data_IF_405586931242
#
_entry.id   IF_405586931242
#
_cell.length_a   1.000
_cell.length_b   1.000
_cell.length_c   1.000
_cell.angle_alpha   90.00
_cell.angle_beta   90.00
_cell.angle_gamma   90.00
#
_symmetry.space_group_name_H-M   'P 1'
#
loop_
_entity.id
_entity.type
_entity.pdbx_description
1 polymer ?
#
# COMPACT_ATOMS: atom_id res chain seq x y z
N UNK A 1 -3.12 8.30 -7.25
CA UNK A 1 -2.77 8.77 -8.80
C UNK A 1 -2.87 10.13 -8.86
N UNK A 2 -1.47 10.59 -9.29
CA UNK A 2 -1.76 12.12 -9.85
C UNK A 2 -2.31 12.59 -10.96
N UNK A 3 -3.24 12.76 -10.66
CA UNK A 3 -4.81 12.99 -11.58
C UNK A 3 -5.57 14.04 -11.29
N UNK A 4 -5.74 15.01 -11.87
CA UNK A 4 -6.77 15.82 -11.71
C UNK A 4 -8.49 15.34 -11.82
N UNK A 5 -8.84 14.41 -12.04
CA UNK A 5 -10.15 13.98 -12.60
C UNK A 5 -10.45 12.35 -12.44
N UNK A 6 -11.65 12.36 -11.07
CA UNK A 6 -11.75 10.62 -11.41
C UNK A 6 -12.02 10.15 -12.62
N UNK A 7 -12.96 10.04 -13.59
CA UNK A 7 -13.19 9.71 -14.39
C UNK A 7 -11.85 9.39 -15.56
N UNK A 8 -11.01 10.09 -15.43
CA UNK A 8 -9.31 9.72 -16.06
C UNK A 8 -8.87 8.29 -15.14
N UNK A 9 -9.31 8.10 -14.12
CA UNK A 9 -9.08 7.05 -13.15
C UNK A 9 -9.52 6.23 -13.77
N UNK A 10 -10.75 5.92 -13.73
CA UNK A 10 -11.24 4.89 -13.78
C UNK A 10 -11.35 4.77 -15.71
N UNK A 11 -11.24 5.36 -16.20
CA UNK A 11 -10.82 5.18 -17.47
C UNK A 11 -9.91 4.63 -18.01
N UNK A 12 -8.67 4.99 -17.09
CA UNK A 12 -7.30 4.45 -17.56
C UNK A 12 -7.45 2.53 -16.74
N UNK A 13 -8.45 2.78 -16.19
CA UNK A 13 -8.47 0.93 -15.50
C UNK A 13 -9.48 0.33 -16.19
N UNK A 14 -10.57 0.90 -17.33
CA UNK A 14 -11.40 0.11 -17.93
C UNK A 14 -12.52 0.01 -17.12
N UNK A 15 -12.79 0.69 -16.14
CA UNK A 15 -14.36 0.29 -15.16
C UNK A 15 -15.27 1.25 -15.09
N UNK A 16 -16.24 0.78 -15.23
CA UNK A 16 -17.64 1.43 -15.17
C UNK A 16 -17.85 2.20 -14.27
N UNK A 17 -18.24 3.95 -14.05
CA UNK A 17 -18.59 4.17 -13.10
C UNK A 17 -19.94 4.15 -12.97
N UNK A 18 -20.47 3.46 -11.47
CA UNK A 18 -21.64 3.13 -11.08
C UNK A 18 -22.61 4.49 -10.29
N UNK A 19 -22.13 5.79 -10.26
CA UNK A 19 -22.47 6.70 -9.84
C UNK A 19 -21.47 7.64 -8.91
N UNK A 20 -22.03 9.17 -8.89
CA UNK A 20 -21.48 10.20 -7.93
C UNK A 20 -21.33 9.33 -6.64
N UNK A 21 -20.36 10.08 -5.88
CA UNK A 21 -20.27 10.00 -4.43
C UNK A 21 -19.25 10.93 -3.86
N UNK A 22 -20.12 11.62 -2.55
CA UNK A 22 -19.29 12.62 -1.86
C UNK A 22 -17.92 11.92 -0.98
N UNK A 23 -17.28 12.35 -0.01
CA UNK A 23 -16.15 11.93 0.44
C UNK A 23 -17.00 10.57 1.80
N UNK A 24 -17.88 11.06 2.09
CA UNK A 24 -18.50 10.10 3.01
C UNK A 24 -19.13 9.34 2.83
N UNK A 25 -19.52 9.57 1.60
CA UNK A 25 -20.49 8.17 0.74
C UNK A 25 -19.52 7.28 0.18
N UNK A 26 -18.72 8.05 -0.02
CA UNK A 26 -17.92 7.10 -1.26
C UNK A 26 -16.39 6.26 0.35
N UNK A 27 -15.94 6.75 0.82
CA UNK A 27 -15.16 5.82 1.87
C UNK A 27 -16.45 5.15 2.67
N UNK A 28 -17.71 5.38 3.14
CA UNK A 28 -18.31 3.79 3.33
C UNK A 28 -19.08 3.02 2.68
N UNK A 29 -18.94 3.18 1.22
CA UNK A 29 -19.24 2.23 0.28
C UNK A 29 -17.79 1.56 0.30
N UNK A 30 -17.03 2.12 -0.12
CA UNK A 30 -15.60 1.24 0.07
C UNK A 30 -14.80 0.63 0.98
N UNK A 31 -15.70 0.62 2.51
CA UNK A 31 -15.36 -0.06 3.54
C UNK A 31 -16.20 -1.32 3.64
N UNK A 32 -18.00 -0.82 2.86
CA UNK A 32 -18.49 -1.99 2.47
C UNK A 32 -18.06 -3.41 2.42
N UNK A 33 -18.05 -4.48 3.52
CA UNK A 33 -17.88 -5.71 3.68
C UNK A 33 -19.27 -6.39 2.18
N UNK A 34 -18.69 -6.86 1.23
CA UNK A 34 -19.24 -7.37 0.44
C UNK A 34 -19.13 -9.10 0.71
N UNK A 35 -20.65 -9.67 0.96
CA UNK A 35 -21.43 -10.95 0.82
C UNK A 35 -21.59 -11.83 -0.08
N UNK A 36 -21.20 -12.67 -0.28
CA UNK A 36 -21.92 -13.86 -1.46
C UNK A 36 -20.98 -13.72 -2.74
N UNK A 37 -19.97 -13.35 -3.09
CA UNK A 37 -19.51 -13.35 -4.49
C UNK A 37 -19.56 -11.54 -5.06
N UNK A 38 -19.79 -10.60 -4.84
CA UNK A 38 -19.89 -9.63 -5.52
C UNK A 38 -18.61 -8.88 -4.93
N UNK A 39 -18.67 -8.14 -6.20
CA UNK A 39 -17.39 -7.57 -6.39
C UNK A 39 -17.42 -6.09 -5.73
N UNK A 40 -16.08 -6.01 -4.77
CA UNK A 40 -16.20 -4.77 -3.81
C UNK A 40 -16.42 -3.44 -4.34
N UNK A 41 -16.56 -2.91 -3.62
CA UNK A 41 -16.77 -1.24 -4.39
C UNK A 41 -15.23 -0.66 -4.13
N UNK A 42 -14.98 0.61 -5.06
CA UNK A 42 -14.35 1.28 -4.63
C UNK A 42 -14.19 2.88 -5.21
N UNK A 43 -13.77 3.83 -4.31
CA UNK A 43 -14.17 5.01 -4.44
C UNK A 43 -12.90 5.19 -5.06
N UNK A 44 -13.04 6.38 -5.99
CA UNK A 44 -12.32 7.52 -6.95
C UNK A 44 -12.61 8.81 -6.21
N UNK A 45 -11.74 9.48 -5.76
CA UNK A 45 -12.09 10.51 -4.91
C UNK A 45 -12.19 11.78 -5.70
N UNK A 46 -12.99 12.91 -5.39
CA UNK A 46 -12.32 14.43 -6.32
C UNK A 46 -10.54 14.80 -5.79
N UNK A 47 -10.25 15.36 -7.06
CA UNK A 47 -8.70 15.93 -6.79
C UNK A 47 -8.16 16.23 -5.20
N UNK A 48 -7.47 15.95 -4.91
CA UNK A 48 -7.06 16.39 -3.10
C UNK A 48 -5.64 16.41 -3.26
N UNK A 49 -5.41 17.92 -3.29
CA UNK A 49 -3.86 18.50 -3.29
C UNK A 49 -3.04 17.73 -5.23
N UNK A 50 -3.63 17.71 -5.99
CA UNK A 50 -3.44 16.94 -7.47
C UNK A 50 -3.31 15.76 -7.43
N UNK A 51 -3.97 14.85 -6.54
CA UNK A 51 -4.04 13.55 -6.40
C UNK A 51 -5.56 13.12 -6.59
N UNK A 52 -6.34 11.98 -7.45
CA UNK A 52 -7.47 10.98 -6.95
C UNK A 52 -6.61 10.07 -6.46
N UNK A 53 -7.80 9.37 -5.59
CA UNK A 53 -7.30 8.38 -4.31
C UNK A 53 -8.48 7.45 -4.82
N UNK A 54 -8.40 5.88 -5.63
CA UNK A 54 -8.77 5.37 -5.76
C UNK A 54 -8.76 4.22 -4.45
N UNK A 55 -10.03 4.21 -3.18
CA UNK A 55 -9.99 3.82 -1.85
C UNK A 55 -11.09 2.48 -1.97
N UNK A 56 -10.25 1.37 -1.65
CA UNK A 56 -11.00 0.18 -1.34
C UNK A 56 -10.80 -0.88 -0.43
N UNK A 57 -11.28 -1.79 0.32
CA UNK A 57 -10.63 -3.13 1.32
C UNK A 57 -10.26 -4.22 0.50
N UNK A 58 -10.70 -4.36 -0.87
CA UNK A 58 -10.79 -5.44 -1.47
C UNK A 58 -9.95 -5.16 -2.73
N UNK A 59 -9.07 -4.10 -2.92
CA UNK A 59 -8.20 -3.70 -3.57
C UNK A 59 -7.09 -4.87 -3.86
N UNK A 60 -6.52 -5.35 -5.15
CA UNK A 60 -5.10 -6.27 -5.24
C UNK A 60 -4.06 -5.56 -4.48
N UNK A 61 -2.94 -6.44 -3.99
CA UNK A 61 -2.10 -5.35 -3.26
C UNK A 61 -0.74 -6.30 -4.15
N UNK A 62 0.57 -5.40 -4.09
CA UNK A 62 1.66 -6.19 -4.59
C UNK A 62 2.17 -7.66 -3.83
N UNK A 63 2.27 -8.55 -5.34
CA UNK A 63 2.21 -9.74 -3.88
C UNK A 63 3.38 -10.96 -5.16
N UNK A 64 4.72 -10.60 -5.20
CA UNK A 64 5.97 -11.52 -5.87
C UNK A 64 6.57 -12.74 -5.41
N UNK A 65 5.62 -13.87 -5.11
CA UNK A 65 6.22 -14.85 -4.44
C UNK A 65 6.16 -15.92 -5.62
N UNK A 66 7.04 -16.99 -5.60
CA UNK A 66 7.39 -17.51 -6.24
C UNK A 66 6.19 -18.98 -6.88
N UNK A 67 5.09 -18.87 -5.61
CA UNK A 67 4.56 -19.73 -5.77
C UNK A 67 3.00 -19.23 -5.81
N UNK A 68 1.61 -19.15 -6.57
CA UNK A 68 0.38 -18.85 -6.64
C UNK A 68 0.04 -18.66 -5.54
N UNK A 69 0.09 -19.09 -3.96
CA UNK A 69 -0.43 -18.82 -3.05
C UNK A 69 -1.68 -18.21 -2.52
N UNK A 70 -1.65 -17.40 -3.10
CA UNK A 70 -2.75 -16.28 -3.10
C UNK A 70 -3.69 -15.88 -3.95
N UNK A 71 -4.08 -16.79 -4.72
CA UNK A 71 -4.90 -16.83 -6.07
C UNK A 71 -4.85 -15.45 -6.99
N UNK A 72 -3.75 -15.36 -7.60
CA UNK A 72 -3.50 -14.46 -8.79
C UNK A 72 -3.96 -13.05 -8.05
N UNK A 73 -3.69 -12.57 -6.23
CA UNK A 73 -3.76 -11.19 -6.26
C UNK A 73 -2.55 -10.29 -7.09
N UNK A 74 -1.41 -11.11 -7.07
CA UNK A 74 -0.23 -10.01 -7.44
C UNK A 74 -0.50 -9.89 -8.78
N UNK A 75 -1.10 -10.95 -9.85
CA UNK A 75 -1.35 -10.37 -11.15
C UNK A 75 -2.18 -9.19 -11.35
N UNK A 76 -3.75 -9.53 -10.50
CA UNK A 76 -4.59 -8.70 -10.40
C UNK A 76 -3.68 -7.25 -10.20
N UNK A 77 -2.86 -7.36 -9.26
CA UNK A 77 -2.37 -5.58 -8.63
C UNK A 77 -1.20 -5.45 -10.11
N UNK A 78 -0.71 -6.33 -10.83
CA UNK A 78 0.19 -5.78 -11.63
C UNK A 78 -0.53 -5.05 -13.02
N UNK A 79 -1.79 -5.88 -13.19
CA UNK A 79 -2.34 -5.58 -14.11
C UNK A 79 -3.22 -3.63 -13.97
N UNK A 80 -3.68 -3.35 -12.51
CA UNK A 80 -4.11 -2.65 -12.21
C UNK A 80 -3.21 -1.60 -12.01
N UNK A 81 -1.99 -1.86 -11.35
CA UNK A 81 -1.02 -0.71 -11.25
C UNK A 81 -0.47 -0.26 -11.95
N UNK A 82 0.04 -1.43 -13.19
CA UNK A 82 0.76 -0.91 -14.76
C UNK A 82 -0.18 -0.21 -15.54
N UNK A 83 -1.79 -0.37 -15.94
CA UNK A 83 -2.75 0.52 -16.17
C UNK A 83 -2.72 2.06 -15.77
N UNK A 84 -2.47 2.10 -14.46
CA UNK A 84 -1.95 3.58 -13.18
C UNK A 84 -0.59 4.26 -14.09
N UNK A 85 0.23 3.25 -13.82
CA UNK A 85 1.63 3.97 -14.25
C UNK A 85 1.58 4.24 -15.88
N UNK A 86 1.25 3.55 -16.85
CA UNK A 86 1.60 3.67 -17.83
C UNK A 86 0.54 4.93 -18.59
N UNK A 87 -0.77 5.39 -17.60
CA UNK A 87 -1.71 6.46 -17.82
C UNK A 87 -1.00 8.01 -17.13
N UNK A 88 -0.49 8.18 -15.89
CA UNK A 88 0.11 8.93 -15.19
C UNK A 88 1.40 8.92 -14.85
N UNK A 89 1.74 10.30 -14.45
CA UNK A 89 2.65 10.56 -14.23
C UNK A 89 3.66 10.08 -12.88
N UNK A 90 2.78 9.88 -12.32
CA UNK A 90 2.77 9.25 -10.53
C UNK A 90 1.96 8.40 -10.38
N UNK A 91 2.11 6.99 -9.65
CA UNK A 91 1.29 6.13 -9.03
C UNK A 91 1.55 5.61 -7.67
N UNK A 92 0.70 6.10 -6.79
CA UNK A 92 1.70 5.63 -5.42
C UNK A 92 0.19 4.21 -5.37
N UNK A 93 0.41 3.49 -4.08
CA UNK A 93 -0.16 2.39 -3.62
C UNK A 93 0.13 2.25 -1.98
N UNK A 94 -1.13 2.61 -1.14
CA UNK A 94 -0.64 2.07 0.03
C UNK A 94 -2.06 1.03 1.02
N UNK A 95 -1.33 0.23 1.62
CA UNK A 95 -2.57 -0.50 2.32
C UNK A 95 -2.08 -0.77 3.99
N UNK A 96 -2.63 -1.10 4.65
CA UNK A 96 -2.87 -1.47 5.85
C UNK A 96 -4.07 -2.33 6.63
N UNK A 97 -3.77 -3.73 7.29
CA UNK A 97 -4.81 -4.27 8.10
C UNK A 97 -4.36 -4.67 9.42
N UNK A 98 -5.12 -4.13 10.27
CA UNK A 98 -4.58 -4.23 11.75
C UNK A 98 -4.61 -6.11 12.59
N UNK A 99 -5.07 -6.61 11.79
CA UNK A 99 -5.91 -7.94 11.83
C UNK A 99 -4.71 -9.10 11.78
N UNK A 100 -3.92 -8.91 10.60
CA UNK A 100 -3.02 -9.55 10.03
C UNK A 100 -1.39 -8.79 10.19
N UNK A 101 -1.56 -7.58 11.34
CA UNK A 101 -0.37 -6.78 11.12
C UNK A 101 0.27 -6.56 9.68
N UNK A 102 -0.73 -6.24 8.60
CA UNK A 102 -0.39 -6.01 7.30
C UNK A 102 0.11 -4.96 6.67
N UNK A 103 0.79 -5.01 6.26
CA UNK A 103 1.11 -3.00 5.54
C UNK A 103 1.91 -3.97 4.25
N UNK A 104 1.46 -2.50 3.00
CA UNK A 104 2.39 -2.27 1.64
C UNK A 104 1.87 -1.13 1.28
N UNK A 105 3.45 -0.81 0.55
CA UNK A 105 3.52 0.48 -0.29
C UNK A 105 3.73 -0.16 -1.87
N UNK A 106 3.48 0.97 -2.58
CA UNK A 106 3.82 0.96 -4.22
C UNK A 106 4.36 1.98 -4.34
N UNK A 107 5.07 2.58 -5.29
CA UNK A 107 5.35 3.70 -6.05
C UNK A 107 5.94 3.79 -7.33
N UNK A 108 5.30 4.24 -8.92
CA UNK A 108 5.61 3.99 -9.67
C UNK A 108 5.60 5.78 -10.25
N UNK A 109 7.25 6.10 -10.87
CA UNK A 109 7.40 7.24 -11.61
C UNK A 109 8.00 7.15 -12.97
N UNK A 110 7.42 7.85 -14.23
CA UNK A 110 7.45 7.98 -15.08
C UNK A 110 9.35 8.01 -15.31
N UNK A 111 9.87 7.26 -15.80
CA UNK A 111 11.52 7.06 -16.15
C UNK A 111 12.07 6.40 -15.02
N UNK A 112 11.30 6.50 -13.23
CA UNK A 112 12.28 6.16 -12.51
C UNK A 112 11.56 4.48 -12.38
N UNK A 113 12.62 3.88 -11.44
CA UNK A 113 12.57 2.46 -11.39
C UNK A 113 11.50 2.52 -9.94
N UNK A 114 9.88 1.40 -10.13
CA UNK A 114 9.68 1.31 -9.06
C UNK A 114 10.34 0.64 -7.79
N UNK A 115 9.23 1.41 -6.88
CA UNK A 115 9.24 0.45 -5.57
C UNK A 115 8.16 -0.47 -5.29
N UNK A 116 8.56 -1.20 -4.77
CA UNK A 116 6.58 -2.18 -4.29
C UNK A 116 7.30 -3.05 -2.51
N UNK A 117 6.33 -2.73 -1.97
CA UNK A 117 7.20 -3.45 -0.03
C UNK A 117 5.74 -3.88 0.13
N UNK A 118 5.71 -5.48 0.52
CA UNK A 118 4.27 -6.08 1.34
C UNK A 118 4.49 -7.00 2.10
N UNK A 119 4.13 -6.87 3.47
CA UNK A 119 4.79 -7.80 4.52
C UNK A 119 3.49 -8.11 5.33
N UNK A 120 3.31 -8.93 6.03
CA UNK A 120 2.39 -9.28 6.76
C UNK A 120 2.74 -10.03 8.13
N UNK A 121 2.70 -9.25 9.17
CA UNK A 121 3.34 -9.28 10.32
C UNK A 121 3.01 -10.62 11.60
N UNK A 122 1.49 -11.22 10.90
CA UNK A 122 0.86 -12.69 11.84
C UNK A 122 1.42 -13.23 11.56
N UNK A 123 2.01 -13.29 10.36
CA UNK A 123 3.20 -14.83 9.69
C UNK A 123 4.51 -14.69 9.58
N UNK A 124 4.99 -13.37 9.55
CA UNK A 124 6.47 -12.69 9.19
C UNK A 124 6.51 -12.35 7.39
N UNK A 125 5.91 -12.72 7.14
CA UNK A 125 5.63 -12.67 5.41
C UNK A 125 5.95 -11.64 4.66
N UNK A 126 6.89 -11.58 4.12
CA UNK A 126 7.26 -10.45 3.08
C UNK A 126 6.61 -11.04 1.77
N UNK A 127 5.48 -10.73 1.19
CA UNK A 127 5.11 -10.96 -0.09
C UNK A 127 5.72 -10.00 -1.36
N UNK A 128 6.01 -8.74 -1.26
CA UNK A 128 6.87 -8.44 -2.07
C UNK A 128 8.16 -7.37 -1.94
N UNK A 129 9.46 -7.37 -2.09
CA UNK A 129 10.39 -6.59 -2.26
C UNK A 129 10.82 -6.19 -3.40
N UNK A 130 10.43 -5.32 -3.71
CA UNK A 130 11.01 -5.14 -5.32
C UNK A 130 11.38 -3.37 -5.74
N UNK A 131 12.59 -3.39 -5.78
CA UNK A 131 13.11 -2.09 -6.13
C UNK A 131 14.06 -1.33 -5.26
N UNK A 132 15.13 -0.40 -5.27
CA UNK A 132 15.55 0.20 -4.04
C UNK A 132 15.08 0.85 -3.38
N UNK A 133 15.28 0.57 -2.28
CA UNK A 133 14.42 1.49 -0.70
C UNK A 133 14.55 2.87 -0.90
N UNK A 134 13.78 3.92 -1.12
CA UNK A 134 13.67 5.20 -1.04
C UNK A 134 14.48 5.91 -0.53
N UNK A 135 14.26 7.33 -0.37
CA UNK A 135 15.38 8.16 0.32
C UNK A 135 13.84 8.14 1.70
N UNK A 136 12.92 8.42 1.34
CA UNK A 136 12.03 8.67 2.39
C UNK A 136 11.83 7.41 3.36
N UNK A 137 11.79 5.69 3.16
CA UNK A 137 11.78 4.66 3.55
C UNK A 137 13.31 4.95 4.83
N UNK A 138 14.68 5.86 3.67
CA UNK A 138 15.76 5.58 4.66
C UNK A 138 15.64 6.38 5.70
N UNK A 139 14.95 7.82 5.52
CA UNK A 139 14.91 8.58 6.14
C UNK A 139 13.88 8.65 7.82
N UNK A 140 12.82 7.67 6.97
CA UNK A 140 12.32 7.25 8.46
C UNK A 140 12.28 6.06 9.33
N UNK A 141 13.91 5.31 8.89
CA UNK A 141 14.41 4.27 9.53
C UNK A 141 14.21 3.07 9.23
N UNK A 142 13.59 2.83 8.02
CA UNK A 142 13.26 1.40 7.98
C UNK A 142 14.21 0.56 7.84
N UNK A 143 14.42 -0.88 7.82
CA UNK A 143 15.46 -2.04 7.17
C UNK A 143 15.85 -1.66 5.85
N UNK A 144 17.15 -1.72 6.01
CA UNK A 144 17.62 -2.14 4.17
C UNK A 144 17.56 -3.48 3.82
N UNK A 145 16.43 -3.63 3.35
CA UNK A 145 16.11 -4.59 2.16
C UNK A 145 16.48 -4.50 0.65
N UNK A 146 17.17 -3.75 0.32
CA UNK A 146 17.07 -3.42 -1.17
C UNK A 146 18.01 -4.77 -1.86
N UNK A 147 17.60 -5.24 -2.76
CA UNK A 147 18.33 -6.05 -3.56
C UNK A 147 18.16 -7.48 -2.70
N UNK A 148 17.41 -7.36 -1.84
CA UNK A 148 16.75 -9.02 -1.49
C UNK A 148 15.78 -9.82 -2.21
N UNK A 149 15.37 -10.95 -2.44
CA UNK A 149 14.01 -11.24 -2.92
C UNK A 149 13.17 -11.65 -1.46
N UNK A 150 12.19 -11.47 -1.89
CA UNK A 150 10.93 -11.67 -0.45
C UNK A 150 11.47 -12.38 0.31
N UNK A 151 12.17 -13.72 0.33
CA UNK A 151 12.41 -14.69 1.44
C UNK A 151 13.46 -13.96 1.90
N UNK A 152 14.66 -13.69 1.42
CA UNK A 152 15.69 -13.14 2.33
C UNK A 152 15.49 -11.71 2.82
N UNK A 153 14.66 -11.26 2.11
CA UNK A 153 13.93 -9.52 3.08
C UNK A 153 12.80 -10.53 4.30
N UNK A 154 12.25 -11.34 4.59
CA UNK A 154 12.07 -11.88 5.58
C UNK A 154 12.67 -12.54 6.72
N UNK A 155 13.85 -12.76 6.10
CA UNK A 155 15.11 -13.98 6.85
C UNK A 155 15.68 -12.28 7.16
N UNK A 156 15.80 -11.66 6.74
CA UNK A 156 16.26 -10.44 7.41
C UNK A 156 15.72 -9.96 8.11
N UNK A 157 14.37 -9.58 8.03
CA UNK A 157 13.18 -8.82 9.31
C UNK A 157 13.28 -9.55 10.66
N UNK A 158 13.55 -10.84 10.23
CA UNK A 158 13.35 -11.89 11.40
C UNK A 158 14.00 -11.99 12.28
N UNK A 159 16.12 -12.03 11.55
CA UNK A 159 16.89 -11.75 12.59
C UNK A 159 16.68 -10.37 13.14
N UNK A 160 16.67 -9.07 12.15
CA UNK A 160 16.71 -8.16 12.85
C UNK A 160 15.58 -7.86 14.06
N UNK A 161 14.34 -8.14 14.11
CA UNK A 161 13.59 -8.19 15.08
C UNK A 161 13.71 -8.96 16.55
N UNK A 162 14.20 -10.38 16.24
CA UNK A 162 14.95 -11.86 17.22
C UNK A 162 16.66 -10.60 18.23
N UNK A 163 17.14 -9.92 17.04
CA UNK A 163 18.36 -8.73 17.30
C UNK A 163 17.97 -7.58 18.70
N UNK A 164 16.54 -7.04 17.99
CA UNK A 164 15.84 -5.99 18.81
C UNK A 164 15.13 -6.55 20.28
N UNK A 165 14.53 -7.59 20.24
CA UNK A 165 13.94 -8.11 21.21
C UNK A 165 14.81 -8.63 22.40
N UNK A 166 16.09 -9.65 22.00
CA UNK A 166 17.48 -9.72 22.78
C UNK A 166 17.86 -8.39 23.36
N UNK A 167 17.83 -7.38 22.91
CA UNK A 167 18.42 -6.22 22.98
C UNK A 167 17.61 -5.57 24.34
N UNK A 168 16.36 -5.61 24.17
CA UNK A 168 15.71 -5.03 25.16
C UNK A 168 15.31 -6.48 26.70
N UNK A 169 14.86 -7.21 26.45
CA UNK A 169 15.41 -8.21 26.92
C UNK A 169 16.54 -8.39 28.22
N UNK A 170 17.90 -7.77 27.37
CA UNK A 170 19.38 -7.44 27.75
C UNK A 170 18.97 -6.49 28.82
N UNK A 171 18.53 -5.17 27.87
CA UNK A 171 18.37 -4.32 28.98
C UNK A 171 17.49 -4.42 30.21
N UNK A 172 16.37 -5.31 30.52
CA UNK A 172 15.48 -5.64 31.53
C UNK A 172 16.19 -6.13 32.43
N UNK A 173 17.05 -7.47 31.95
CA UNK A 173 17.97 -8.10 32.81
C UNK A 173 18.71 -7.24 34.04
N UNK A 174 19.47 -6.52 33.03
CA UNK A 174 20.36 -5.49 33.79
C UNK A 174 19.39 -4.40 34.86
N UNK A 175 17.75 -4.50 35.23
CA UNK A 175 17.57 -3.30 36.32
C UNK A 175 16.74 -2.18 35.45
N UNK A 176 17.17 -2.31 34.05
CA UNK A 176 15.74 -1.07 33.58
C UNK A 176 14.38 -1.64 33.76
N UNK A 177 13.43 -0.54 33.79
CA UNK A 177 12.32 -0.42 33.55
C UNK A 177 11.83 -1.10 31.81
N UNK A 178 10.78 -1.79 31.38
CA UNK A 178 10.73 -2.18 29.84
C UNK A 178 10.53 -0.52 29.44
N UNK A 179 9.91 -0.25 29.99
CA UNK A 179 9.69 1.09 29.16
C UNK A 179 10.62 2.01 28.77
N UNK A 180 11.94 1.97 29.41
CA UNK A 180 13.24 2.68 28.84
C UNK A 180 14.04 1.57 28.45
N UNK A 181 13.79 0.49 28.72
CA UNK A 181 14.40 -0.62 27.43
C UNK A 181 13.99 -0.53 26.41
N UNK A 182 12.37 0.03 25.83
CA UNK A 182 11.96 -0.04 24.72
C UNK A 182 12.08 1.14 23.85
N UNK A 183 12.35 2.30 24.91
CA UNK A 183 12.52 3.95 24.10
C UNK A 183 14.29 3.71 24.02
N UNK A 184 15.04 2.96 24.72
CA UNK A 184 16.64 2.88 24.12
C UNK A 184 16.96 2.26 22.78
N UNK A 185 16.06 1.14 22.88
CA UNK A 185 16.37 0.18 21.94
C UNK A 185 15.18 0.34 20.33
N UNK A 186 14.38 1.31 20.75
CA UNK A 186 13.60 2.26 19.64
C UNK A 186 13.67 3.50 19.87
N UNK A 187 14.97 4.06 19.93
CA UNK A 187 14.60 5.50 20.35
C UNK A 187 14.03 6.27 19.59
N UNK A 188 13.38 6.15 18.46
CA UNK A 188 12.12 7.22 17.22
C UNK A 188 10.77 6.19 17.46
N UNK A 189 10.40 5.52 18.58
CA UNK A 189 9.38 4.53 18.69
C UNK A 189 8.84 3.76 17.70
N UNK A 190 9.80 3.33 16.48
CA UNK A 190 9.56 2.83 15.60
C UNK A 190 10.20 1.06 15.86
N UNK A 191 9.74 0.52 15.53
CA UNK A 191 10.12 -1.63 15.19
C UNK A 191 10.91 -1.63 13.88
N UNK A 192 11.99 -2.19 14.29
CA UNK A 192 12.12 -2.69 12.42
C UNK A 192 11.22 -3.42 11.67
N UNK A 193 9.65 -4.11 12.47
CA UNK A 193 8.91 -4.86 11.18
C UNK A 193 8.11 -3.51 11.19
N UNK A 194 7.98 -2.77 9.81
CA UNK A 194 6.82 -1.80 9.52
C UNK A 194 4.93 -2.18 10.04
N UNK A 195 4.72 -1.25 10.84
CA UNK A 195 3.25 -1.13 11.01
C UNK A 195 2.27 0.04 10.29
N UNK A 196 0.92 0.24 10.66
CA UNK A 196 0.36 0.81 10.30
C UNK A 196 0.86 2.68 10.03
N UNK A 197 1.37 2.79 11.30
CA UNK A 197 1.80 4.06 11.94
C UNK A 197 3.11 4.66 10.36
N UNK A 198 3.87 3.80 10.09
CA UNK A 198 5.13 3.33 9.08
C UNK A 198 4.37 3.90 7.90
N UNK A 199 3.38 3.03 7.07
CA UNK A 199 2.57 3.29 6.19
C UNK A 199 1.79 5.10 6.10
N UNK A 200 1.94 5.63 7.01
CA UNK A 200 1.16 6.52 7.05
C UNK A 200 2.34 7.71 6.57
N UNK A 201 3.10 7.25 7.86
CA UNK A 201 4.26 8.41 7.51
C UNK A 201 5.04 8.55 6.24
N UNK A 202 4.82 7.10 5.81
CA UNK A 202 5.12 6.88 4.14
C UNK A 202 4.33 7.60 3.30
N UNK A 203 3.61 7.61 3.37
CA UNK A 203 2.22 8.44 2.43
C UNK A 203 2.98 9.86 2.23
N UNK A 204 2.61 10.41 3.90
CA UNK A 204 3.09 11.89 4.19
C UNK A 204 4.32 12.29 3.39
N UNK A 205 5.34 11.54 3.66
CA UNK A 205 6.46 11.89 2.88
C UNK A 205 6.76 11.55 1.56
N UNK A 206 5.81 10.92 0.75
CA UNK A 206 5.57 11.14 -0.48
C UNK A 206 4.46 11.55 -1.45
N UNK A 207 3.47 11.97 -0.41
CA UNK A 207 2.42 12.99 -1.17
C UNK A 207 1.47 13.25 -0.36
N UNK A 208 0.83 12.80 0.58
CA UNK A 208 -0.16 13.28 0.96
C UNK A 208 -0.63 12.02 2.21
N UNK A 209 -0.52 12.90 3.17
CA UNK A 209 -1.38 11.83 4.91
C UNK A 209 -2.62 12.06 4.50
N UNK A 210 -3.48 10.38 4.01
CA UNK A 210 -4.75 9.59 4.08
C UNK A 210 -5.55 10.05 5.17
N UNK A 211 -4.42 9.67 6.49
CA UNK A 211 -5.39 10.48 8.09
C UNK A 211 -5.83 11.46 7.88
N UNK A 212 -5.25 12.64 7.66
CA UNK A 212 -5.71 14.20 7.62
C UNK A 212 -6.66 14.53 6.83
N UNK A 213 -7.11 13.34 5.76
CA UNK A 213 -8.40 13.38 5.10
C UNK A 213 -9.68 14.23 5.68
N UNK A 214 -9.99 13.68 7.07
CA UNK A 214 -11.25 13.99 7.31
C UNK A 214 -11.13 15.98 7.90
N UNK A 215 -9.96 16.64 8.30
CA UNK A 215 -9.49 17.60 8.48
C UNK A 215 -10.58 18.84 7.62
N UNK A 216 -11.53 19.35 8.47
CA UNK A 216 -12.02 20.32 7.79
C UNK A 216 -11.63 21.56 6.94
N UNK A 217 -10.20 21.86 7.03
CA UNK A 217 -9.75 22.94 6.78
C UNK A 217 -8.15 22.12 5.75
N UNK A 218 -7.69 21.45 5.29
CA UNK A 218 -7.01 20.37 4.02
C UNK A 218 -7.43 21.08 3.00
N UNK A 219 -8.52 21.55 2.61
CA UNK A 219 -8.13 21.79 0.63
C UNK A 219 -9.23 20.99 0.29
N UNK A 220 -10.33 20.71 0.77
CA UNK A 220 -11.00 20.05 -0.03
C UNK A 220 -11.80 20.60 -0.94
N UNK A 221 -11.96 20.65 -2.15
CA UNK A 221 -12.27 21.43 -3.37
C UNK A 221 -13.36 20.76 -2.89
N UNK A 222 -14.34 21.28 -3.33
CA UNK A 222 -16.14 20.46 -2.93
C UNK A 222 -16.03 20.01 -4.39
N UNK A 223 -16.14 18.63 -4.30
CA UNK A 223 -16.15 18.00 -5.72
C UNK A 223 -16.78 16.87 -5.51
N UNK A 224 -17.31 16.27 -6.53
CA UNK A 224 -17.84 14.70 -7.06
C UNK A 224 -17.11 13.61 -7.08
N UNK A 225 -16.83 12.49 -6.49
CA UNK A 225 -16.37 11.70 -6.98
C UNK A 225 -16.82 10.60 -7.59
N UNK A 226 -16.74 9.44 -7.86
CA UNK A 226 -17.26 8.13 -8.72
C UNK A 226 -17.18 7.47 -8.06
N UNK A 227 -18.39 5.81 -7.99
CA UNK A 227 -18.13 4.77 -7.46
C UNK A 227 -17.68 4.07 -8.44
N UNK A 228 -17.08 2.76 -8.81
CA UNK A 228 -17.00 1.65 -8.95
C UNK A 228 -16.85 0.40 -8.51
N UNK A 229 -17.05 -0.58 -9.22
CA UNK A 229 -16.37 -1.82 -8.65
C UNK A 229 -15.48 -2.54 -9.16
N UNK A 230 -14.51 -2.86 -8.28
CA UNK A 230 -12.96 -4.27 -9.11
C UNK A 230 -13.86 -5.37 -9.48
N UNK A 231 -13.15 -5.01 -10.72
CA UNK A 231 -13.34 -6.68 -11.93
C UNK A 231 -12.72 -7.68 -10.97
N UNK A 232 -14.04 -8.82 -11.31
CA UNK A 232 -13.34 -10.55 -10.81
C UNK A 232 -12.44 -11.08 -11.27
N UNK A 233 -11.73 -10.77 -12.16
CA UNK A 233 -11.14 -11.89 -12.96
C UNK A 233 -10.09 -10.71 -13.68
N UNK A 234 -9.55 -9.69 -12.48
CA UNK A 234 -8.15 -9.20 -12.82
C UNK A 234 -7.14 -10.39 -12.81
N UNK A 235 -6.69 -10.48 -14.01
CA UNK A 235 -5.23 -10.87 -14.10
C UNK A 235 -5.39 -12.09 -14.52
N UNK A 236 -6.42 -12.86 -14.51
CA UNK A 236 -7.23 -13.83 -15.66
C UNK A 236 -6.92 -14.01 -16.99
N UNK A 237 -6.90 -12.67 -17.63
CA UNK A 237 -6.96 -12.43 -19.10
C UNK A 237 -6.00 -13.44 -19.73
N UNK A 238 -6.17 -13.78 -20.82
CA UNK A 238 -5.12 -14.85 -21.88
C UNK A 238 -3.82 -13.37 -22.33
N UNK A 239 -2.75 -13.68 -21.86
CA UNK A 239 -1.82 -12.56 -22.32
C UNK A 239 -2.01 -13.31 -23.99
N UNK A 240 -3.12 -12.16 -24.77
CA UNK A 240 -3.01 -11.95 -25.97
C UNK A 240 -1.26 -11.30 -26.44
N UNK A 241 -0.90 -11.81 -27.64
CA UNK A 241 0.40 -11.70 -27.93
C UNK A 241 -0.13 -9.83 -28.80
N UNK A 242 0.84 -8.75 -28.67
CA UNK A 242 0.97 -7.73 -29.59
C UNK A 242 0.23 -7.70 -31.23
N UNK A 243 -0.50 -7.28 -31.46
CA UNK A 243 -0.65 -7.52 -33.56
C UNK A 243 0.60 -6.82 -33.75
N UNK A 244 1.09 -8.39 -34.41
CA UNK A 244 1.78 -8.07 -35.32
C UNK A 244 2.05 -6.88 -36.14
N UNK A 245 2.74 -5.90 -35.99
CA UNK A 245 2.83 -4.78 -37.40
C UNK A 245 3.57 -5.11 -38.08
#
# INVERSE_FOLDING_TARGET
MRASDPAQVLDALGWASEGPANWHTGIAAAYRRTSGGQAPWVFASPPVEGWVLLVGDGLPYPAVYPEDRLEGIGQAFDVIFTRLKDHFGEAQFFGSHRVADFVTWARARRGEPGRQFCYAGSSGEVYANVGAQSAEEAALGFAVLSGLSPVDARDRLSDLLEDEFAREAALVASGMSRRDADRQVRPTGRSVVPGEEDVTALADAWSVDPTQLDEADRGYVPGVGLMARVPMDLGQEPVSPPPLR
#
